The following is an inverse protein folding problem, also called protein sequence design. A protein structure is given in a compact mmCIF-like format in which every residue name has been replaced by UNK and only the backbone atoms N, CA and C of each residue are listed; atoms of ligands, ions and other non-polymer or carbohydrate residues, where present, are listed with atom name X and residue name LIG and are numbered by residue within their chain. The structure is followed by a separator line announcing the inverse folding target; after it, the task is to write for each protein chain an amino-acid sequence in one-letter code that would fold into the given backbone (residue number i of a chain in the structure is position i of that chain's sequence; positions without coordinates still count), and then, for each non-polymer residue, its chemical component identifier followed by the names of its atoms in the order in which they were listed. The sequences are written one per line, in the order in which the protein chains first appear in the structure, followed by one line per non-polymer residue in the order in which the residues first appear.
data_IF_884863682003
#
_entry.id   IF_884863682003
#
_cell.length_a   1.000
_cell.length_b   1.000
_cell.length_c   1.000
_cell.angle_alpha   90.00
_cell.angle_beta   90.00
_cell.angle_gamma   90.00
#
_symmetry.space_group_name_H-M   'P 1'
#
loop_
_entity.id
_entity.type
_entity.pdbx_description
1 polymer ?
#
# COMPACT_ATOMS: atom_id res chain seq x y z
N UNK A 1 2.62 -38.01 -30.27
CA UNK A 1 1.41 -38.08 -29.82
C UNK A 1 0.90 -37.55 -28.78
N UNK A 2 2.10 -36.49 -27.84
CA UNK A 2 2.16 -36.99 -26.14
C UNK A 2 2.09 -35.02 -25.99
N UNK A 3 2.37 -34.07 -26.72
CA UNK A 3 2.34 -32.90 -26.96
C UNK A 3 1.32 -31.96 -27.04
N UNK A 4 0.44 -32.48 -27.64
CA UNK A 4 -1.22 -32.06 -26.86
C UNK A 4 -1.78 -31.91 -25.72
N UNK A 5 -1.39 -32.88 -24.41
CA UNK A 5 -2.25 -32.95 -23.32
C UNK A 5 -1.71 -31.81 -22.14
N UNK A 6 -0.26 -31.65 -22.63
CA UNK A 6 0.92 -30.40 -21.81
C UNK A 6 0.23 -29.28 -21.59
N UNK A 7 -0.81 -28.60 -22.84
CA UNK A 7 -1.08 -27.37 -23.28
C UNK A 7 -2.46 -27.55 -22.36
N UNK A 8 -2.93 -28.50 -22.12
CA UNK A 8 -4.89 -28.13 -21.89
C UNK A 8 -4.63 -28.01 -20.29
N UNK A 9 -3.61 -28.64 -19.75
CA UNK A 9 -3.84 -28.72 -18.08
C UNK A 9 -2.89 -27.24 -17.70
N UNK A 10 -2.57 -26.63 -18.12
CA UNK A 10 -1.62 -24.92 -17.88
C UNK A 10 -2.83 -24.20 -17.87
N UNK A 11 -3.84 -24.08 -18.84
CA UNK A 11 -5.31 -23.67 -19.24
C UNK A 11 -5.98 -23.87 -18.33
N UNK A 12 -6.62 -25.04 -17.56
CA UNK A 12 -6.90 -25.30 -16.06
C UNK A 12 -7.39 -24.53 -15.02
N UNK A 13 -5.54 -24.27 -14.92
CA UNK A 13 -5.61 -23.76 -13.48
C UNK A 13 -5.64 -21.82 -13.31
N UNK A 14 -5.94 -21.60 -14.71
CA UNK A 14 -6.91 -20.23 -14.63
C UNK A 14 -7.88 -19.79 -14.75
N UNK A 15 -8.68 -21.04 -14.82
CA UNK A 15 -10.35 -21.12 -14.84
C UNK A 15 -10.97 -21.52 -13.30
N UNK A 16 -10.88 -20.41 -12.54
CA UNK A 16 -11.68 -21.50 -11.23
C UNK A 16 -11.10 -20.70 -10.26
N UNK A 17 -10.96 -19.38 -9.77
CA UNK A 17 -10.89 -19.27 -8.62
C UNK A 17 -12.13 -18.62 -8.40
N UNK A 18 -12.83 -19.63 -7.71
CA UNK A 18 -14.16 -19.26 -7.17
C UNK A 18 -14.20 -20.11 -5.86
N UNK A 19 -13.38 -18.94 -5.50
CA UNK A 19 -13.15 -19.30 -3.84
C UNK A 19 -14.20 -18.52 -3.11
N UNK A 20 -14.60 -18.98 -2.25
CA UNK A 20 -15.46 -17.91 -1.23
C UNK A 20 -14.85 -16.71 -0.82
N UNK A 21 -13.34 -16.83 -0.55
CA UNK A 21 -12.47 -15.64 -0.83
C UNK A 21 -12.52 -14.57 -1.52
N UNK A 22 -12.22 -15.30 -2.98
CA UNK A 22 -12.67 -14.00 -3.97
C UNK A 22 -13.74 -13.67 -3.60
N UNK A 23 -14.97 -14.42 -3.73
CA UNK A 23 -16.32 -13.42 -3.49
C UNK A 23 -16.46 -12.83 -2.22
N UNK A 24 -15.57 -12.47 -1.67
CA UNK A 24 -15.82 -11.82 -0.20
C UNK A 24 -15.04 -10.85 -0.44
N UNK A 25 -14.17 -10.67 -1.32
CA UNK A 25 -13.65 -9.07 -2.02
C UNK A 25 -14.08 -7.90 -2.41
N UNK A 26 -14.54 -7.16 -1.98
CA UNK A 26 -15.34 -6.19 -2.74
C UNK A 26 -14.23 -4.75 -3.13
N UNK A 27 -14.61 -4.27 -4.18
CA UNK A 27 -14.00 -3.23 -4.81
C UNK A 27 -14.83 -1.94 -5.04
N UNK A 28 -15.02 -0.67 -3.67
CA UNK A 28 -15.30 0.58 -4.31
C UNK A 28 -14.26 1.27 -5.56
N UNK A 29 -15.41 2.21 -5.63
CA UNK A 29 -14.30 3.34 -7.51
C UNK A 29 -15.30 4.40 -6.54
N UNK A 30 -14.36 5.00 -5.90
CA UNK A 30 -15.33 6.34 -5.46
C UNK A 30 -14.94 7.90 -6.64
N UNK A 31 -16.25 8.04 -6.50
CA UNK A 31 -16.51 9.48 -7.81
C UNK A 31 -16.83 10.41 -7.20
N UNK A 32 -16.95 10.46 -5.69
CA UNK A 32 -16.91 11.56 -4.71
C UNK A 32 -16.78 11.26 -3.46
N UNK A 33 -17.12 12.26 -2.66
CA UNK A 33 -16.61 12.29 -1.39
C UNK A 33 -17.60 10.86 -0.33
N UNK A 34 -18.98 11.07 -0.44
CA UNK A 34 -19.54 9.86 0.15
C UNK A 34 -20.70 9.03 -1.47
N UNK A 35 -19.79 9.01 -2.34
CA UNK A 35 -20.01 8.37 -3.91
C UNK A 35 -19.52 7.32 -4.00
N UNK A 36 -19.54 6.85 -4.65
CA UNK A 36 -19.05 5.31 -4.93
C UNK A 36 -19.68 4.27 -5.92
N UNK A 37 -19.36 3.45 -7.06
CA UNK A 37 -19.77 2.24 -7.24
C UNK A 37 -18.93 0.88 -6.74
N UNK A 38 -20.22 0.19 -6.58
CA UNK A 38 -19.67 -1.05 -5.60
C UNK A 38 -19.06 -2.10 -7.36
N UNK A 39 -17.77 -3.22 -7.56
CA UNK A 39 -17.25 -3.77 -8.11
C UNK A 39 -16.91 -4.69 -7.09
N UNK A 40 -16.78 -6.15 -7.52
CA UNK A 40 -16.10 -7.04 -7.31
C UNK A 40 -15.18 -7.71 -8.13
N UNK A 41 -14.09 -8.58 -7.47
CA UNK A 41 -12.49 -8.59 -8.32
C UNK A 41 -12.70 -9.06 -9.84
N UNK A 42 -13.68 -9.94 -10.06
CA UNK A 42 -13.98 -10.12 -11.76
C UNK A 42 -14.51 -9.02 -12.64
N UNK A 43 -15.19 -8.10 -11.53
CA UNK A 43 -15.39 -7.17 -12.72
C UNK A 43 -15.13 -5.63 -12.73
N UNK A 44 -14.32 -5.59 -11.38
CA UNK A 44 -13.90 -3.91 -11.46
C UNK A 44 -13.21 -3.33 -12.50
N UNK A 45 -12.62 -4.06 -13.48
CA UNK A 45 -12.22 -3.62 -14.97
C UNK A 45 -13.24 -2.67 -16.01
N UNK A 46 -14.62 -3.05 -15.95
CA UNK A 46 -15.89 -2.17 -16.19
C UNK A 46 -15.87 -0.82 -15.92
N UNK A 47 -15.26 -0.14 -14.17
CA UNK A 47 -14.98 0.65 -14.07
C UNK A 47 -14.54 2.15 -14.82
N UNK A 48 -13.62 1.34 -15.82
CA UNK A 48 -13.40 1.96 -17.12
C UNK A 48 -14.03 3.23 -18.08
N UNK A 49 -14.84 2.25 -17.68
CA UNK A 49 -16.38 2.80 -18.87
C UNK A 49 -17.31 3.77 -18.27
N UNK A 50 -17.18 4.16 -16.54
CA UNK A 50 -17.61 4.65 -15.58
C UNK A 50 -17.25 6.76 -16.18
N UNK A 51 -18.23 7.55 -16.52
CA UNK A 51 -17.86 8.48 -16.71
C UNK A 51 -16.76 9.55 -16.01
N UNK A 52 -16.91 9.07 -14.62
CA UNK A 52 -16.11 9.65 -13.78
C UNK A 52 -14.61 8.97 -13.86
N UNK A 53 -14.54 7.90 -14.47
CA UNK A 53 -13.36 7.69 -14.56
C UNK A 53 -11.96 8.42 -15.21
N UNK A 54 -11.17 8.63 -15.33
CA UNK A 54 -9.92 9.34 -15.78
C UNK A 54 -9.03 8.73 -16.16
N UNK A 55 -8.84 8.58 -17.49
CA UNK A 55 -7.72 7.64 -18.19
C UNK A 55 -5.98 8.59 -18.02
N UNK A 56 -5.96 10.03 -17.90
CA UNK A 56 -4.99 10.69 -17.41
C UNK A 56 -4.32 10.62 -16.16
N UNK A 57 -5.11 10.03 -15.48
CA UNK A 57 -4.87 10.02 -13.92
C UNK A 57 -4.64 8.28 -13.32
N UNK A 58 -3.44 8.41 -12.38
CA UNK A 58 -3.48 7.62 -12.10
C UNK A 58 -4.24 6.52 -10.96
N UNK A 59 -4.79 5.22 -11.29
CA UNK A 59 -5.26 4.21 -10.83
C UNK A 59 -4.80 3.43 -9.33
N UNK A 60 -5.43 4.31 -8.40
CA UNK A 60 -4.91 4.02 -7.14
C UNK A 60 -6.23 2.76 -5.90
N UNK A 61 -5.61 1.99 -6.31
CA UNK A 61 -6.19 0.57 -4.78
C UNK A 61 -5.77 0.68 -3.51
N UNK A 62 -6.14 1.12 -2.43
CA UNK A 62 -5.93 1.22 -1.44
C UNK A 62 -6.53 -0.28 -0.46
N UNK A 63 -5.41 -0.55 0.59
CA UNK A 63 -6.26 -1.71 0.73
C UNK A 63 -5.76 -1.24 2.67
N UNK A 64 -6.89 -1.46 3.51
CA UNK A 64 -6.49 -1.41 5.18
C UNK A 64 -5.89 -2.31 5.99
N UNK A 65 -5.27 -2.68 6.97
CA UNK A 65 -5.07 -3.51 7.75
C UNK A 65 -5.70 -4.29 8.44
N UNK A 66 -5.36 -5.47 8.98
CA UNK A 66 -6.23 -6.21 10.00
C UNK A 66 -7.11 -5.40 10.68
N UNK A 67 -8.33 -5.98 11.36
CA UNK A 67 -9.35 -5.92 12.00
C UNK A 67 -9.70 -4.28 11.85
N UNK A 68 -9.57 -3.79 10.57
CA UNK A 68 -10.01 -2.55 10.05
C UNK A 68 -11.35 -3.01 9.40
N UNK A 69 -12.24 -1.83 9.08
CA UNK A 69 -13.24 -1.81 8.64
C UNK A 69 -13.01 -0.48 7.53
N UNK A 70 -13.85 -0.60 6.43
CA UNK A 70 -13.91 0.64 5.48
C UNK A 70 -14.51 1.87 6.61
N UNK A 71 -15.47 1.84 7.69
CA UNK A 71 -15.66 2.61 8.69
C UNK A 71 -14.79 3.34 9.58
N UNK A 72 -13.46 2.48 9.69
CA UNK A 72 -12.82 2.60 10.30
C UNK A 72 -12.08 4.55 10.33
N UNK A 73 -11.62 5.09 11.59
CA UNK A 73 -11.46 6.43 11.41
C UNK A 73 -10.36 6.78 10.73
N UNK A 74 -9.28 6.35 10.15
CA UNK A 74 -7.63 6.15 9.51
C UNK A 74 -8.14 5.96 8.02
N UNK A 75 -8.89 4.41 7.53
CA UNK A 75 -9.53 4.38 6.36
C UNK A 75 -10.92 5.67 5.85
N UNK A 76 -11.54 6.36 6.60
CA UNK A 76 -12.18 7.34 5.98
C UNK A 76 -11.34 8.77 5.94
N UNK A 77 -9.88 8.92 6.86
CA UNK A 77 -9.13 9.64 6.72
C UNK A 77 -8.58 9.49 5.31
N UNK A 78 -8.11 8.36 4.40
CA UNK A 78 -7.71 7.82 3.95
C UNK A 78 -8.69 8.56 2.42
N UNK A 79 -9.72 8.00 2.66
CA UNK A 79 -10.80 8.23 1.92
C UNK A 79 -11.77 9.96 1.24
N UNK A 80 -11.36 10.17 2.27
CA UNK A 80 -11.70 11.40 2.36
C UNK A 80 -10.07 12.41 1.40
N UNK A 81 -9.56 11.99 1.95
CA UNK A 81 -8.22 12.79 1.27
C UNK A 81 -8.27 12.41 -0.33
N UNK A 82 -7.96 11.34 -0.56
CA UNK A 82 -8.58 10.95 -2.33
C UNK A 82 -8.96 12.12 -2.89
N UNK A 83 -10.95 11.48 -2.68
CA UNK A 83 -11.56 11.75 -2.86
C UNK A 83 -11.88 13.69 -3.08
N UNK A 84 -11.06 14.57 -2.16
CA UNK A 84 -11.06 15.57 -1.93
C UNK A 84 -9.92 16.14 -2.87
N UNK A 85 -8.35 15.69 -3.03
CA UNK A 85 -7.69 15.71 -3.97
C UNK A 85 -7.84 15.96 -5.51
N UNK A 86 -8.75 14.70 -5.94
CA UNK A 86 -9.72 14.33 -6.81
C UNK A 86 -8.64 13.98 -8.17
N UNK A 87 -6.92 13.62 -7.91
CA UNK A 87 -6.26 13.62 -8.94
C UNK A 87 -5.51 12.14 -9.48
N UNK A 88 -6.43 11.27 -8.83
CA UNK A 88 -6.88 9.67 -8.89
C UNK A 88 -7.84 9.11 -8.89
N UNK A 89 -7.49 8.44 -10.16
CA UNK A 89 -8.91 7.27 -9.60
C UNK A 89 -9.05 6.25 -8.52
N UNK A 90 -9.88 6.56 -7.51
CA UNK A 90 -9.50 6.12 -5.86
C UNK A 90 -10.56 5.05 -6.05
N UNK A 91 -10.05 3.46 -5.64
CA UNK A 91 -10.43 2.15 -5.53
C UNK A 91 -9.97 2.11 -4.00
N UNK A 92 -11.26 1.54 -2.94
CA UNK A 92 -11.29 0.97 -1.99
C UNK A 92 -11.06 -1.03 -1.98
N UNK A 93 -10.16 -1.14 -1.59
CA UNK A 93 -10.85 -2.71 -1.19
C UNK A 93 -10.87 -3.05 0.10
N UNK A 94 -12.50 -3.95 0.23
CA UNK A 94 -12.66 -4.37 1.39
C UNK A 94 -13.05 -5.85 1.68
N UNK A 95 -13.72 -6.13 2.50
CA UNK A 95 -14.79 -7.69 3.06
C UNK A 95 -15.52 -7.42 3.62
N UNK A 96 -16.79 -8.69 3.02
CA UNK A 96 -18.02 -8.66 3.36
C UNK A 96 -17.77 -9.11 4.87
N UNK A 97 -16.95 -10.74 4.88
CA UNK A 97 -17.57 -11.63 6.17
C UNK A 97 -15.88 -12.02 6.47
N UNK A 98 -14.71 -12.38 5.55
CA UNK A 98 -13.88 -12.49 5.69
C UNK A 98 -12.86 -11.86 6.49
N UNK A 99 -13.33 -10.80 7.01
CA UNK A 99 -11.89 -9.88 7.71
C UNK A 99 -11.38 -10.53 9.19
N UNK A 100 -12.00 -11.31 9.35
CA UNK A 100 -11.36 -12.39 10.62
C UNK A 100 -10.26 -13.62 10.64
N UNK A 101 -10.74 -13.75 9.23
CA UNK A 101 -10.17 -14.54 8.54
C UNK A 101 -8.40 -14.31 7.22
N UNK A 102 -8.35 -12.56 7.35
CA UNK A 102 -7.90 -12.42 6.58
C UNK A 102 -5.97 -12.46 6.47
N UNK A 103 -5.76 -12.55 7.60
CA UNK A 103 -4.37 -13.63 7.66
C UNK A 103 -4.47 -14.69 7.14
N UNK A 104 -4.96 -15.67 7.22
CA UNK A 104 -5.16 -17.38 6.80
C UNK A 104 -5.52 -17.08 5.16
N UNK A 105 -6.08 -15.98 4.53
CA UNK A 105 -6.50 -15.99 3.72
C UNK A 105 -5.34 -15.01 2.56
N UNK A 106 -4.30 -14.51 3.17
CA UNK A 106 -4.04 -13.40 2.57
C UNK A 106 -3.51 -13.89 1.12
N UNK A 107 -2.88 -14.99 1.14
CA UNK A 107 -2.56 -15.94 -0.12
C UNK A 107 -3.62 -15.66 -0.97
N UNK A 108 -4.84 -16.38 -0.94
CA UNK A 108 -5.88 -16.25 -1.84
C UNK A 108 -6.33 -14.85 -1.90
N UNK A 109 -6.71 -14.02 -1.31
CA UNK A 109 -7.04 -12.49 -1.46
C UNK A 109 -5.86 -12.16 -2.12
N UNK A 110 -4.89 -12.03 -2.71
CA UNK A 110 -3.64 -11.25 -3.30
C UNK A 110 -3.53 -12.14 -4.64
N UNK A 111 -3.85 -13.37 -4.92
CA UNK A 111 -4.28 -13.89 -6.35
C UNK A 111 -5.34 -13.21 -6.51
N UNK A 112 -6.45 -13.32 -5.79
CA UNK A 112 -7.92 -12.81 -6.39
C UNK A 112 -7.71 -11.44 -6.96
N UNK A 113 -6.83 -10.44 -6.12
CA UNK A 113 -6.91 -9.28 -6.60
C UNK A 113 -5.61 -9.24 -7.95
N UNK A 114 -4.52 -9.93 -8.11
CA UNK A 114 -4.01 -9.85 -9.43
C UNK A 114 -4.56 -10.11 -10.40
N UNK A 115 -5.31 -11.01 -9.95
CA UNK A 115 -6.46 -11.41 -11.63
C UNK A 115 -7.53 -9.83 -11.79
N UNK A 116 -7.55 -9.02 -10.70
CA UNK A 116 -8.46 -8.22 -10.76
C UNK A 116 -7.43 -6.97 -11.46
N UNK A 117 -6.55 -7.04 -11.06
CA UNK A 117 -5.17 -5.94 -11.49
C UNK A 117 -4.77 -5.97 -13.07
N UNK A 118 -4.61 -7.35 -13.77
CA UNK A 118 -4.60 -8.23 -15.08
C UNK A 118 -5.68 -7.51 -15.61
N UNK A 119 -6.93 -7.76 -15.82
CA UNK A 119 -8.19 -7.17 -15.94
C UNK A 119 -8.28 -5.87 -16.05
N UNK A 120 -7.79 -5.03 -15.53
CA UNK A 120 -7.65 -3.62 -15.37
C UNK A 120 -6.73 -3.42 -16.61
N UNK A 121 -5.44 -3.88 -16.08
CA UNK A 121 -4.64 -3.53 -17.22
C UNK A 121 -4.76 -3.93 -18.64
N UNK A 122 -5.80 -5.16 -18.97
CA UNK A 122 -5.96 -5.28 -20.67
C UNK A 122 -7.08 -4.75 -20.82
N UNK A 123 -7.69 -4.01 -19.91
CA UNK A 123 -9.06 -3.64 -20.85
C UNK A 123 -8.42 -1.67 -20.73
N UNK A 124 -6.81 -1.40 -20.51
CA UNK A 124 -6.52 -0.09 -20.88
C UNK A 124 -5.78 0.60 -20.32
N UNK A 125 -5.47 0.35 -18.60
CA UNK A 125 -4.77 1.14 -17.77
C UNK A 125 -3.60 0.44 -17.94
N UNK A 126 -2.34 1.92 -18.30
CA UNK A 126 -1.36 1.23 -18.23
C UNK A 126 -1.04 1.01 -16.96
N UNK A 127 -0.01 0.10 -16.96
CA UNK A 127 0.27 -0.54 -15.93
C UNK A 127 1.43 0.18 -14.62
N UNK A 128 1.78 0.92 -15.39
CA UNK A 128 3.32 2.30 -14.69
C UNK A 128 1.96 3.27 -14.14
N UNK A 129 0.67 3.50 -14.93
CA UNK A 129 -0.14 4.55 -13.59
C UNK A 129 -1.03 3.30 -12.52
N UNK A 130 -0.85 1.82 -12.60
CA UNK A 130 -1.36 1.44 -11.49
C UNK A 130 0.00 1.71 -9.72
N UNK A 131 -1.32 2.23 -8.90
CA UNK A 131 -0.43 2.40 -8.16
C UNK A 131 -0.92 1.55 -6.49
N UNK A 132 -0.42 0.27 -6.18
CA UNK A 132 -1.13 -0.25 -5.03
C UNK A 132 -0.74 0.01 -3.84
N UNK A 133 -1.64 0.90 -2.78
CA UNK A 133 -1.26 1.05 -1.61
C UNK A 133 -1.75 0.16 -0.40
N UNK A 134 -0.86 -0.13 0.38
CA UNK A 134 -1.59 -0.99 1.64
C UNK A 134 -1.28 -0.44 3.14
N UNK A 135 -1.86 -0.70 3.91
CA UNK A 135 -1.52 -0.49 4.97
C UNK A 135 -1.71 -2.04 6.05
N UNK A 136 -0.24 -1.64 6.70
CA UNK A 136 -0.31 -3.28 8.01
C UNK A 136 -0.27 -4.17 6.91
N UNK A 137 -1.39 -5.49 7.22
CA UNK A 137 -1.39 -6.73 6.29
C UNK A 137 -1.96 -5.78 4.75
N UNK A 138 -2.41 -5.20 4.69
CA UNK A 138 -3.00 -4.45 3.28
C UNK A 138 -1.72 -4.58 2.55
N UNK A 139 -0.44 -3.99 3.07
CA UNK A 139 0.72 -4.05 2.40
C UNK A 139 1.20 -5.60 1.86
N UNK A 140 1.15 -6.22 2.74
CA UNK A 140 1.45 -7.76 2.16
C UNK A 140 0.37 -8.34 1.55
N UNK A 141 -0.79 -8.30 1.26
CA UNK A 141 -1.61 -8.48 0.53
C UNK A 141 -1.43 -7.61 -1.26
N UNK A 142 -1.32 -6.97 -1.16
CA UNK A 142 -0.91 -5.78 -1.97
C UNK A 142 0.31 -6.62 -2.70
N UNK A 143 1.69 -6.81 -2.10
CA UNK A 143 2.82 -7.64 -2.75
C UNK A 143 2.66 -8.54 -3.40
N UNK A 144 2.47 -9.54 -2.16
CA UNK A 144 1.37 -10.66 -3.26
C UNK A 144 0.74 -10.18 -4.41
N UNK A 145 -0.28 -9.59 -4.52
CA UNK A 145 -1.09 -8.98 -5.75
C UNK A 145 -0.19 -8.66 -6.86
N UNK A 146 1.22 -7.74 -6.41
CA UNK A 146 1.90 -7.25 -7.14
C UNK A 146 2.80 -8.43 -8.31
N UNK A 147 3.16 -9.29 -7.20
CA UNK A 147 4.27 -10.27 -7.59
C UNK A 147 3.19 -11.18 -8.54
N UNK A 148 2.31 -11.66 -8.01
CA UNK A 148 1.51 -12.79 -8.46
C UNK A 148 0.68 -12.07 -10.25
N UNK A 149 0.75 -11.08 -10.20
CA UNK A 149 0.46 -10.31 -11.31
C UNK A 149 1.95 -10.19 -12.74
N UNK A 150 3.05 -10.08 -12.00
CA UNK A 150 4.33 -10.59 -12.77
C UNK A 150 4.51 -11.93 -13.12
N UNK A 151 4.23 -12.77 -12.04
CA UNK A 151 4.48 -14.82 -12.24
C UNK A 151 3.33 -14.57 -13.19
N UNK A 152 2.25 -14.19 -13.38
CA UNK A 152 1.52 -15.32 -14.39
C UNK A 152 0.85 -14.07 -15.58
N UNK A 153 2.13 -13.07 -15.71
CA UNK A 153 2.47 -12.28 -17.42
C UNK A 153 3.47 -12.57 -17.16
N UNK A 154 4.56 -13.45 -16.93
CA UNK A 154 5.58 -13.97 -17.43
C UNK A 154 6.35 -12.36 -17.49
N UNK A 155 6.24 -11.44 -16.38
CA UNK A 155 6.74 -9.96 -16.80
C UNK A 155 6.32 -9.33 -17.51
N UNK A 156 5.04 -9.38 -18.42
CA UNK A 156 4.79 -8.41 -19.43
C UNK A 156 3.95 -7.53 -18.37
N UNK A 157 3.36 -7.78 -17.55
CA UNK A 157 3.06 -6.30 -16.26
C UNK A 157 3.50 -6.76 -15.28
N UNK A 158 4.39 -5.65 -14.91
CA UNK A 158 5.11 -4.95 -13.73
C UNK A 158 4.21 -3.89 -13.00
N UNK A 159 3.59 -4.04 -12.07
CA UNK A 159 3.27 -2.46 -11.18
C UNK A 159 3.76 -0.97 -11.38
N UNK A 160 3.47 -0.02 -11.48
CA UNK A 160 4.60 1.23 -11.77
C UNK A 160 4.84 1.35 -10.11
N UNK A 161 4.10 1.13 -8.85
CA UNK A 161 4.34 1.79 -7.99
C UNK A 161 3.31 0.62 -6.80
N UNK A 162 4.39 0.51 -5.69
CA UNK A 162 3.50 -0.13 -4.55
C UNK A 162 4.10 0.88 -2.93
N UNK A 163 2.95 1.41 -2.39
CA UNK A 163 3.58 1.83 -1.63
C UNK A 163 3.18 0.84 -0.27
N UNK A 164 4.13 1.02 0.79
CA UNK A 164 4.28 -0.11 2.01
C UNK A 164 3.76 1.28 3.30
N UNK A 165 2.61 1.24 3.49
CA UNK A 165 1.97 2.27 4.75
C UNK A 165 1.74 0.96 5.96
N UNK A 166 3.16 1.66 7.09
CA UNK A 166 3.61 0.25 7.69
C UNK A 166 4.00 -0.47 8.05
N UNK A 167 3.87 -1.14 7.26
CA UNK A 167 3.90 -2.66 6.22
C UNK A 167 3.86 -3.88 7.44
N UNK A 168 3.01 -4.33 7.70
CA UNK A 168 2.92 -5.37 8.78
C UNK A 168 3.52 -6.38 9.03
N UNK A 169 4.35 -6.57 10.59
CA UNK A 169 5.12 -7.48 11.04
C UNK A 169 4.88 -8.81 11.21
N UNK A 170 4.42 -9.44 10.23
CA UNK A 170 3.57 -11.10 10.15
C UNK A 170 5.17 -12.08 10.62
N UNK A 171 5.08 -12.14 12.23
CA UNK A 171 6.14 -12.99 12.93
C UNK A 171 5.90 -13.94 12.46
N UNK A 172 6.88 -14.91 12.23
CA UNK A 172 7.00 -16.36 12.36
C UNK A 172 6.30 -17.24 12.05
N UNK A 173 5.12 -17.53 11.25
CA UNK A 173 4.61 -18.16 10.55
C UNK A 173 4.02 -17.94 9.39
N UNK A 174 3.36 -16.79 9.14
CA UNK A 174 2.77 -16.57 7.50
C UNK A 174 4.05 -16.27 6.39
N UNK A 175 4.97 -15.26 6.95
CA UNK A 175 6.20 -14.42 6.02
C UNK A 175 6.83 -15.47 5.58
N UNK A 176 7.06 -16.57 5.69
CA UNK A 176 7.52 -17.94 4.75
C UNK A 176 6.72 -18.63 3.61
N UNK A 177 5.83 -18.33 4.25
CA UNK A 177 4.49 -18.74 3.49
C UNK A 177 4.16 -17.81 1.92
N UNK A 178 4.00 -16.64 2.13
CA UNK A 178 3.27 -15.66 1.56
C UNK A 178 4.41 -14.40 0.82
N UNK A 179 5.60 -14.65 1.88
CA UNK A 179 6.73 -13.38 1.28
C UNK A 179 6.27 -12.28 2.33
N UNK A 180 7.36 -11.40 2.25
CA UNK A 180 7.43 -9.83 2.30
C UNK A 180 7.74 -9.12 1.46
N UNK A 181 6.96 -8.11 1.95
CA UNK A 181 7.18 -6.95 0.72
C UNK A 181 8.12 -6.49 0.74
N UNK A 182 8.85 -6.39 -0.59
CA UNK A 182 10.11 -6.11 -0.98
C UNK A 182 10.63 -5.19 -2.48
N UNK A 183 11.64 -4.67 -2.94
CA UNK A 183 11.98 -3.80 -3.95
C UNK A 183 11.46 -4.62 -4.88
N UNK A 184 11.25 -5.68 -5.00
CA UNK A 184 11.19 -6.35 -6.41
C UNK A 184 9.53 -6.67 -6.81
N UNK A 185 8.63 -6.31 -5.87
CA UNK A 185 7.43 -6.26 -6.31
C UNK A 185 6.40 -5.65 -7.42
N UNK A 186 7.27 -4.38 -7.43
CA UNK A 186 6.64 -3.19 -8.82
C UNK A 186 8.15 -2.57 -9.22
N UNK A 187 7.78 -1.72 -10.07
CA UNK A 187 8.56 -0.98 -10.97
C UNK A 187 9.47 -0.12 -9.92
N UNK A 188 8.25 0.34 -8.57
CA UNK A 188 9.10 1.67 -7.60
C UNK A 188 7.98 0.99 -6.77
N UNK A 189 9.54 0.90 -5.23
CA UNK A 189 8.13 0.59 -4.01
C UNK A 189 9.01 1.64 -2.91
N UNK A 190 8.04 2.08 -2.27
CA UNK A 190 8.50 3.02 -1.22
C UNK A 190 7.54 1.91 0.11
N UNK A 191 8.33 2.62 1.01
CA UNK A 191 7.84 2.31 2.51
C UNK A 191 7.78 3.41 3.52
N UNK A 192 6.05 3.81 4.45
CA UNK A 192 6.64 4.26 5.46
C UNK A 192 6.69 3.39 6.71
N UNK A 193 7.61 3.86 7.30
CA UNK A 193 7.50 3.37 8.98
C UNK A 193 7.29 3.58 9.85
N UNK A 194 6.29 3.67 10.82
CA UNK A 194 6.15 4.56 11.75
C UNK A 194 5.74 4.10 13.38
N UNK A 195 6.02 2.32 13.55
CA UNK A 195 5.85 1.51 14.58
C UNK A 195 6.62 0.38 13.67
N UNK A 196 7.53 -0.05 14.74
CA UNK A 196 8.87 -1.08 14.29
C UNK A 196 8.76 -2.13 15.40
N UNK A 197 7.84 -2.34 16.42
CA UNK A 197 8.45 -2.97 17.43
C UNK A 197 7.04 -4.20 17.71
N UNK A 198 5.90 -3.81 17.49
CA UNK A 198 4.83 -5.16 17.58
C UNK A 198 4.14 -5.21 16.55
N UNK A 199 3.51 -4.31 15.79
CA UNK A 199 2.81 -4.26 14.47
C UNK A 199 3.63 -4.17 13.09
N UNK A 200 3.88 -3.16 13.35
CA UNK A 200 4.88 -2.94 11.79
C UNK A 200 6.73 -3.03 11.56
N UNK A 201 6.69 -3.29 10.55
CA UNK A 201 7.79 -3.97 10.04
C UNK A 201 8.95 -2.54 10.28
N UNK A 202 10.34 -3.40 11.09
CA UNK A 202 11.38 -1.80 11.17
C UNK A 202 12.59 -1.92 10.19
N UNK A 203 12.33 -2.68 9.22
CA UNK A 203 13.06 -3.09 8.05
C UNK A 203 13.07 -2.06 6.88
N UNK A 204 14.39 -1.65 6.67
CA UNK A 204 13.85 -1.04 5.07
C UNK A 204 13.92 -2.15 3.87
N UNK A 205 12.65 -2.43 3.51
CA UNK A 205 12.38 -2.89 2.24
C UNK A 205 11.72 -2.42 0.98
N UNK A 206 11.95 -1.39 0.70
CA UNK A 206 11.26 -1.23 -0.60
C UNK A 206 12.49 -0.42 -1.35
N UNK A 207 12.59 0.12 -2.05
CA UNK A 207 13.54 1.29 -2.90
C UNK A 207 14.14 1.92 -2.10
N UNK A 208 12.90 2.60 -1.67
CA UNK A 208 13.01 4.10 -0.58
C UNK A 208 12.31 3.36 0.31
N UNK A 209 12.79 3.35 2.08
CA UNK A 209 11.92 3.74 3.38
C UNK A 209 12.26 4.83 4.09
N UNK A 210 10.76 5.42 4.31
CA UNK A 210 10.90 6.38 5.10
C UNK A 210 10.35 6.36 6.73
N UNK A 211 11.64 6.27 7.71
CA UNK A 211 11.77 5.80 9.20
C UNK A 211 10.90 7.46 9.57
N UNK A 212 9.87 7.51 9.82
CA UNK A 212 8.83 8.90 10.79
C UNK A 212 9.26 8.44 12.45
N UNK A 213 9.98 9.72 12.56
CA UNK A 213 10.06 10.18 13.87
C UNK A 213 11.56 8.66 14.68
N UNK A 214 12.20 8.19 13.33
CA UNK A 214 12.77 7.20 13.87
C UNK A 214 12.12 5.43 13.46
N UNK A 215 11.11 5.88 12.88
CA UNK A 215 10.04 4.46 12.61
C UNK A 215 9.79 3.13 13.47
N UNK A 216 9.94 3.48 14.82
CA UNK A 216 9.76 2.71 16.04
C UNK A 216 8.64 2.88 16.69
N UNK A 217 8.22 4.36 17.29
CA UNK A 217 6.94 4.94 18.00
C UNK A 217 7.24 5.91 17.69
N UNK A 218 5.82 6.75 17.86
CA UNK A 218 5.61 8.41 17.84
C UNK A 218 5.58 8.62 18.62
N UNK A 219 5.99 10.00 18.96
CA UNK A 219 6.69 10.91 20.31
C UNK A 219 5.32 11.20 20.79
N UNK A 220 4.25 11.56 20.31
CA UNK A 220 2.98 11.41 20.84
C UNK A 220 2.26 10.70 21.55
N UNK A 221 2.63 9.33 21.14
CA UNK A 221 1.34 7.82 21.08
C UNK A 221 1.87 7.49 22.43
N UNK A 222 1.89 8.12 23.37
CA UNK A 222 1.89 7.70 24.78
C UNK A 222 1.06 6.84 25.59
N UNK A 223 1.51 5.74 26.30
CA UNK A 223 0.43 5.17 26.94
C UNK A 223 1.48 4.32 27.77
N UNK A 224 1.00 3.95 28.85
CA UNK A 224 1.87 3.17 30.08
C UNK A 224 1.81 1.69 29.60
N UNK A 225 0.41 1.46 28.91
CA UNK A 225 -0.06 0.58 28.18
C UNK A 225 0.62 -0.10 26.83
N UNK A 226 1.66 -0.91 26.56
CA UNK A 226 2.66 -0.46 25.80
C UNK A 226 1.60 -0.90 24.06
N UNK A 227 0.78 -2.07 24.15
CA UNK A 227 -0.40 -1.89 22.90
C UNK A 227 -0.95 -0.62 22.74
N UNK A 228 -1.30 -0.07 23.87
CA UNK A 228 -2.00 1.14 22.79
C UNK A 228 -1.11 2.32 22.53
N UNK A 229 0.06 2.72 22.44
CA UNK A 229 0.83 3.31 22.84
C UNK A 229 1.56 2.49 21.26
N UNK A 230 1.72 0.92 20.92
CA UNK A 230 2.20 0.50 19.33
C UNK A 230 0.68 1.06 18.82
N UNK A 231 -0.45 0.28 19.13
CA UNK A 231 -1.66 0.83 18.23
C UNK A 231 -1.73 2.36 17.34
N UNK A 232 -1.40 3.32 18.41
CA UNK A 232 -1.57 5.02 17.75
C UNK A 232 -0.30 5.07 16.80
N UNK A 233 0.81 4.41 17.21
CA UNK A 233 2.10 4.92 16.48
C UNK A 233 1.74 3.96 15.20
N UNK A 234 1.39 2.32 14.87
CA UNK A 234 1.12 2.06 14.23
C UNK A 234 -0.32 3.09 12.71
N UNK A 235 -1.33 3.24 13.85
CA UNK A 235 -2.53 3.74 12.94
C UNK A 235 -2.03 4.79 12.65
N UNK A 236 -1.20 6.02 12.83
CA UNK A 236 -0.43 7.23 12.67
C UNK A 236 0.09 6.82 10.97
N UNK A 237 0.46 5.95 10.75
CA UNK A 237 1.05 5.93 9.58
C UNK A 237 -0.25 6.48 8.26
N UNK A 238 -1.34 5.68 8.15
CA UNK A 238 -2.40 6.45 7.16
C UNK A 238 -2.85 7.90 7.55
N UNK A 239 -2.55 8.44 8.49
CA UNK A 239 -3.07 9.67 8.59
C UNK A 239 -2.09 10.91 8.40
N UNK A 240 -0.51 10.17 7.91
CA UNK A 240 0.36 10.84 7.80
C UNK A 240 0.44 10.61 5.90
N UNK A 241 0.03 9.64 5.60
CA UNK A 241 -0.31 9.60 4.26
C UNK A 241 -1.32 10.11 3.55
N UNK A 242 -2.62 10.48 3.99
CA UNK A 242 -3.67 11.00 4.23
C UNK A 242 -3.14 12.65 3.39
N UNK A 243 -2.69 12.79 4.66
CA UNK A 243 -1.73 13.99 4.52
C UNK A 243 -1.20 14.60 3.22
N UNK A 244 -0.02 13.82 3.08
CA UNK A 244 0.49 14.00 2.00
C UNK A 244 -0.65 13.78 0.38
N UNK A 245 -1.33 12.82 0.67
CA UNK A 245 -2.46 13.00 -0.68
C UNK A 245 -3.41 14.04 -0.73
N UNK A 246 -3.55 15.30 0.74
CA UNK A 246 -4.42 15.88 0.02
C UNK A 246 -3.17 17.51 -0.06
N UNK A 247 -2.12 17.14 -0.09
CA UNK A 247 -1.17 17.87 -0.80
C UNK A 247 -0.62 18.45 -2.23
N UNK A 248 -0.52 19.28 -2.84
CA UNK A 248 -0.38 19.50 -4.62
C UNK A 248 1.38 19.55 -4.41
N UNK A 249 2.08 19.73 -3.12
CA UNK A 249 3.33 20.12 -3.20
C UNK A 249 4.19 18.98 -2.24
N UNK A 250 5.21 18.37 -2.32
CA UNK A 250 5.53 17.94 -0.89
C UNK A 250 5.76 18.53 -0.13
N UNK A 251 5.51 17.39 1.13
CA UNK A 251 5.43 18.30 2.50
C UNK A 251 6.23 17.67 3.75
N UNK A 252 6.93 16.44 3.22
CA UNK A 252 7.65 15.53 4.34
C UNK A 252 8.56 15.32 3.89
N UNK A 253 9.48 16.37 3.60
CA UNK A 253 10.95 16.31 3.52
C UNK A 253 11.42 15.69 4.12
N UNK A 254 12.54 14.53 3.31
CA UNK A 254 13.33 13.52 4.83
C UNK A 254 14.80 13.62 4.20
N UNK A 255 15.56 13.12 4.82
CA UNK A 255 17.32 12.94 4.44
C UNK A 255 17.48 11.67 4.84
N UNK A 256 18.56 11.07 3.55
CA UNK A 256 19.31 9.65 3.57
C UNK A 256 20.48 9.54 4.85
N UNK A 257 19.86 8.72 5.41
CA UNK A 257 20.58 8.88 6.78
C UNK A 257 21.08 6.98 7.14
N UNK A 258 22.34 6.74 7.71
CA UNK A 258 22.70 5.64 8.14
C UNK A 258 21.74 4.57 9.24
N UNK A 259 21.29 6.03 9.65
CA UNK A 259 20.24 5.53 11.33
C UNK A 259 19.72 6.57 11.41
N UNK A 260 18.51 6.40 12.90
CA UNK A 260 17.95 7.78 13.72
C UNK A 260 19.37 8.24 14.13
N UNK A 261 19.76 7.84 14.93
CA UNK A 261 21.12 8.48 15.83
C UNK A 261 21.57 9.44 14.77
N UNK A 262 22.64 9.06 14.25
CA UNK A 262 22.86 9.87 12.90
C UNK A 262 22.04 11.00 12.44
N UNK A 263 20.62 10.92 11.95
CA UNK A 263 20.16 12.02 12.00
C UNK A 263 19.90 12.70 12.94
N UNK A 264 19.51 12.56 13.90
CA UNK A 264 19.29 13.76 15.64
C UNK A 264 20.85 14.25 15.46
N UNK A 265 21.76 13.52 15.43
CA UNK A 265 22.98 14.26 15.52
C UNK A 265 23.34 15.19 14.51
N UNK A 266 22.52 15.11 13.65
CA UNK A 266 22.76 15.75 12.81
C UNK A 266 24.01 15.99 11.25
N UNK A 267 24.15 14.73 11.47
CA UNK A 267 25.50 14.00 10.48
C UNK A 267 25.08 13.18 9.18
N UNK A 268 23.52 13.20 8.54
CA UNK A 268 23.27 12.96 7.55
C UNK A 268 24.03 13.47 6.32
N UNK A 269 24.63 12.55 5.69
CA UNK A 269 25.47 13.15 4.50
C UNK A 269 24.62 14.00 3.46
N UNK A 270 24.13 15.23 2.65
CA UNK A 270 24.19 16.01 1.82
C UNK A 270 23.48 15.19 0.90
N UNK A 271 23.28 14.07 0.90
CA UNK A 271 22.61 13.59 -0.45
C UNK A 271 21.25 14.16 -0.81
N UNK A 272 20.92 14.06 -2.21
CA UNK A 272 19.31 15.02 -2.50
C UNK A 272 18.38 14.22 -1.44
N UNK A 273 17.58 15.51 -0.85
CA UNK A 273 16.33 15.27 0.38
C UNK A 273 15.64 14.48 -0.83
N UNK A 274 14.77 13.34 -0.27
CA UNK A 274 13.44 12.90 -0.90
C UNK A 274 12.04 13.60 -0.30
N UNK A 275 10.86 13.22 -0.91
CA UNK A 275 9.85 13.29 0.30
C UNK A 275 8.53 12.07 0.24
N UNK A 276 8.92 11.68 1.50
CA UNK A 276 7.84 10.68 1.92
C UNK A 276 6.34 11.20 1.49
N UNK A 277 5.47 10.14 1.08
CA UNK A 277 3.86 10.60 0.79
C UNK A 277 3.82 10.20 -0.62
N UNK A 278 2.17 10.82 -0.91
CA UNK A 278 1.92 10.65 -2.74
C UNK A 278 2.72 11.05 -3.51
N UNK A 279 3.55 12.15 -3.02
CA UNK A 279 4.52 13.00 -4.31
C UNK A 279 6.28 12.36 -3.82
N UNK A 280 5.89 11.13 -3.26
CA UNK A 280 7.42 10.76 -3.57
C UNK A 280 8.01 10.52 -5.18
N UNK A 281 9.11 10.82 -5.23
CA UNK A 281 10.35 10.77 -6.44
C UNK A 281 10.61 9.61 -6.64
N UNK A 282 10.32 8.52 -7.80
CA UNK A 282 10.76 7.15 -8.43
C UNK A 282 12.58 7.22 -8.48
N UNK A 283 13.18 8.15 -8.33
CA UNK A 283 14.45 8.48 -7.75
C UNK A 283 15.06 8.08 -6.35
N UNK A 284 13.81 8.05 -5.53
CA UNK A 284 14.88 7.97 -4.31
C UNK A 284 14.74 6.73 -3.76
N UNK A 285 15.74 6.23 -3.06
CA UNK A 285 16.70 5.23 -2.46
C UNK A 285 17.22 5.44 -1.03
N UNK A 286 17.13 3.63 -0.76
CA UNK A 286 17.63 4.09 0.22
C UNK A 286 16.75 4.40 1.60
N UNK A 287 17.50 4.45 2.97
CA UNK A 287 16.78 4.57 4.53
C UNK A 287 16.64 6.26 4.54
N UNK A 288 15.45 6.87 4.54
CA UNK A 288 15.29 8.21 4.88
C UNK A 288 14.77 8.35 6.12
N UNK A 289 15.03 9.40 6.80
CA UNK A 289 14.74 9.63 8.20
C UNK A 289 13.85 11.22 7.94
N UNK A 290 12.69 11.52 9.15
CA UNK A 290 12.05 12.75 8.81
C UNK A 290 11.30 12.81 10.27
N UNK A 291 11.16 14.35 10.75
CA UNK A 291 10.34 14.05 11.90
C UNK A 291 8.97 14.78 11.38
N UNK A 292 8.04 14.83 12.81
CA UNK A 292 6.89 15.31 12.12
C UNK A 292 6.61 16.46 13.04
N UNK A 293 5.64 16.87 13.44
CA UNK A 293 4.87 17.34 14.60
C UNK A 293 4.36 16.63 15.32
N UNK A 294 3.63 17.22 16.61
CA UNK A 294 3.36 16.32 17.45
C UNK A 294 1.49 16.21 17.31
N UNK A 295 1.32 17.45 16.55
CA UNK A 295 0.16 17.15 15.87
C UNK A 295 -0.38 18.12 14.70
N UNK A 296 -1.95 17.87 13.94
CA UNK A 296 -1.97 18.31 12.79
C UNK A 296 -1.74 19.60 12.71
N UNK A 297 -0.98 20.15 11.74
CA UNK A 297 -0.86 19.43 10.54
C UNK A 297 0.84 18.70 10.65
N UNK A 298 0.90 17.61 10.15
CA UNK A 298 1.93 16.43 10.93
C UNK A 298 3.25 17.06 9.93
N UNK A 299 3.10 17.13 8.89
CA UNK A 299 4.61 18.01 8.42
C UNK A 299 5.14 19.04 8.69
N UNK A 300 6.32 18.75 8.17
CA UNK A 300 7.31 19.79 8.82
C UNK A 300 7.91 20.81 7.31
N UNK A 301 8.17 22.04 7.30
CA UNK A 301 8.76 22.37 6.26
C UNK A 301 10.18 21.99 5.58
N UNK A 302 10.90 21.30 6.57
CA UNK A 302 12.38 21.25 6.72
C UNK A 302 12.39 20.02 7.30
N UNK A 303 13.58 19.15 6.20
CA UNK A 303 13.78 17.47 7.04
C UNK A 303 15.33 18.47 8.02
N UNK A 304 14.63 18.47 9.45
CA UNK A 304 15.67 18.73 10.29
C UNK A 304 15.44 17.91 11.30
N UNK A 305 17.41 17.28 11.92
CA UNK A 305 17.24 16.93 13.32
C UNK A 305 16.17 17.09 14.51
#
# INVERSE_FOLDING_TARGET
MYWKVALAVFSLFLCGVDSQVANDVRIRFYIGPNQWELYDVNNVHTAFDHPAFNNARNTVFYHYGFSQTENSDNVLEVIQAYTAAGHSNFFLIYYLSIATNVITNAREIGDALAGSYIRTCDAGVPVERLHLVGFSLGAQIQAIASRTVQQSTNRRLVVGRLTGIDPGQIQSVLIPLIGRLSASDAAFVDSIHTEGVGFGDHLSIGHVSYMVNGGVAQPFCTSIINTIAQTCSHNFAPTAWAESVRSSTPIFPSLPCANWNVFVAGDCNSAPAANMGMLTTVAARGTHFLRTNNAAPFSRPVATP
#
